data_IF_885937349740
#
_entry.id   IF_885937349740
#
_cell.length_a   1.000
_cell.length_b   1.000
_cell.length_c   1.000
_cell.angle_alpha   90.00
_cell.angle_beta   90.00
_cell.angle_gamma   90.00
#
_symmetry.space_group_name_H-M   'P 1'
#
loop_
_entity.id
_entity.type
_entity.pdbx_description
1 polymer ?
#
# COMPACT_ATOMS: atom_id res chain seq x y z
N UNK A 1 32.04 67.03 -51.60
CA UNK A 1 30.60 67.20 -51.64
C UNK A 1 29.96 66.25 -52.04
N UNK A 2 28.71 65.68 -51.34
CA UNK A 2 27.50 64.60 -52.14
C UNK A 2 27.59 63.60 -51.14
N UNK A 3 26.83 63.10 -50.66
CA UNK A 3 26.73 61.47 -50.00
C UNK A 3 25.78 61.12 -50.93
N UNK A 4 25.68 59.77 -51.35
CA UNK A 4 24.48 58.86 -51.32
C UNK A 4 24.52 57.32 -50.79
N UNK A 5 23.70 57.33 -49.74
CA UNK A 5 23.56 55.35 -48.88
C UNK A 5 22.84 54.76 -49.51
N UNK A 6 23.34 53.67 -49.87
CA UNK A 6 22.40 52.87 -50.48
C UNK A 6 21.90 51.86 -48.74
N UNK A 7 21.31 51.99 -48.46
CA UNK A 7 21.12 51.10 -47.25
C UNK A 7 20.10 49.79 -47.91
N UNK A 8 21.15 48.81 -47.08
CA UNK A 8 20.99 47.22 -47.19
C UNK A 8 19.92 47.25 -45.69
N UNK A 9 18.84 46.56 -45.81
CA UNK A 9 18.20 46.47 -44.71
C UNK A 9 18.64 45.09 -44.03
N UNK A 10 18.98 45.29 -42.72
CA UNK A 10 19.36 43.70 -41.79
C UNK A 10 17.67 42.97 -41.96
N UNK A 11 17.43 41.88 -42.37
CA UNK A 11 16.58 41.14 -42.02
C UNK A 11 16.76 40.45 -40.30
N UNK A 12 15.35 41.02 -39.53
CA UNK A 12 15.08 40.49 -38.56
C UNK A 12 15.03 38.94 -37.87
N UNK A 13 15.77 38.68 -37.97
CA UNK A 13 15.24 36.83 -37.64
C UNK A 13 14.96 36.77 -36.08
N UNK A 14 13.79 36.62 -36.18
CA UNK A 14 13.08 36.43 -35.03
C UNK A 14 13.16 34.81 -34.46
N UNK A 15 13.70 35.21 -33.33
CA UNK A 15 14.15 33.80 -32.52
C UNK A 15 12.87 33.15 -31.85
N UNK A 16 11.70 32.46 -31.78
CA UNK A 16 10.57 32.08 -31.26
C UNK A 16 11.29 31.24 -30.29
N UNK A 17 11.65 31.76 -29.24
CA UNK A 17 11.70 30.80 -27.65
C UNK A 17 10.71 30.10 -27.13
N UNK A 18 10.54 28.77 -27.88
CA UNK A 18 9.87 27.73 -27.45
C UNK A 18 10.18 27.61 -25.50
N UNK A 19 9.14 28.44 -24.88
CA UNK A 19 9.32 27.93 -23.19
C UNK A 19 8.24 26.31 -22.99
N UNK A 20 9.12 25.45 -22.99
CA UNK A 20 8.87 23.99 -23.05
C UNK A 20 7.95 24.55 -21.17
N UNK A 21 6.93 24.45 -20.60
CA UNK A 21 6.34 24.23 -19.57
C UNK A 21 6.01 22.97 -19.43
N UNK A 22 6.81 22.58 -18.33
CA UNK A 22 6.64 21.03 -17.98
C UNK A 22 5.55 21.11 -16.77
N UNK A 23 4.91 20.53 -17.38
CA UNK A 23 3.66 20.27 -16.55
C UNK A 23 4.13 18.74 -15.76
N UNK A 24 4.07 19.20 -14.24
CA UNK A 24 3.85 17.87 -13.46
C UNK A 24 2.77 17.09 -13.91
N UNK A 25 3.49 16.18 -14.55
CA UNK A 25 2.56 14.79 -14.56
C UNK A 25 2.27 14.48 -13.15
N UNK A 26 0.58 14.39 -12.54
CA UNK A 26 0.17 13.54 -11.75
C UNK A 26 0.19 12.07 -12.12
N UNK A 27 1.35 11.12 -11.68
CA UNK A 27 1.10 9.86 -11.97
C UNK A 27 0.06 9.47 -11.07
N UNK A 28 -1.44 8.88 -11.51
CA UNK A 28 -1.80 8.40 -10.67
C UNK A 28 -1.37 7.12 -9.99
N UNK A 29 -1.62 6.60 -8.69
CA UNK A 29 -0.90 5.36 -8.24
C UNK A 29 -1.26 4.08 -9.33
N UNK A 30 -0.01 3.16 -9.77
CA UNK A 30 0.23 1.66 -10.37
C UNK A 30 -1.10 1.11 -9.28
N UNK A 31 -2.06 0.13 -10.28
CA UNK A 31 -2.82 -1.05 -9.85
C UNK A 31 -1.44 -2.44 -9.65
N UNK A 32 -1.03 -2.61 -8.79
CA UNK A 32 -0.11 -3.76 -8.47
C UNK A 32 -1.18 -5.04 -7.65
N UNK A 33 -1.26 -6.65 -8.64
CA UNK A 33 -2.07 -7.42 -8.32
C UNK A 33 -1.63 -8.52 -8.31
N UNK A 34 -1.55 -9.32 -7.16
CA UNK A 34 -0.92 -10.70 -6.90
C UNK A 34 -1.07 -11.78 -7.68
N UNK A 35 -0.45 -12.06 -8.52
CA UNK A 35 -0.62 -13.02 -9.94
C UNK A 35 -0.55 -14.76 -9.31
N UNK A 36 0.57 -14.79 -7.95
CA UNK A 36 0.43 -16.40 -7.66
C UNK A 36 -0.69 -17.24 -7.46
N UNK A 37 -1.47 -17.02 -7.17
CA UNK A 37 -3.25 -17.18 -7.30
C UNK A 37 -2.60 -18.07 -5.57
N UNK A 38 -3.03 -18.50 -5.21
CA UNK A 38 -3.35 -19.33 -4.14
C UNK A 38 -1.90 -20.33 -3.30
N UNK A 39 -0.69 -20.18 -4.25
CA UNK A 39 0.35 -20.59 -3.98
C UNK A 39 1.09 -19.63 -2.90
N UNK A 40 1.75 -19.95 -2.19
CA UNK A 40 2.33 -18.71 -1.17
C UNK A 40 4.04 -18.41 -1.59
N UNK A 41 3.62 -17.28 -1.57
CA UNK A 41 4.82 -16.39 -2.58
C UNK A 41 5.15 -15.35 -1.35
N UNK A 42 6.29 -14.67 -1.62
CA UNK A 42 6.82 -13.67 -1.20
C UNK A 42 6.97 -12.24 -1.84
N UNK A 43 6.63 -11.34 -1.14
CA UNK A 43 6.10 -9.73 -1.52
C UNK A 43 7.26 -9.32 -2.53
N UNK A 44 8.73 -9.48 -1.87
CA UNK A 44 9.91 -8.53 -2.60
C UNK A 44 10.41 -9.83 -3.77
N UNK A 45 9.09 -10.63 -4.45
CA UNK A 45 9.32 -11.28 -5.70
C UNK A 45 8.42 -10.67 -7.07
N UNK A 46 9.24 -9.94 -7.69
CA UNK A 46 8.49 -9.08 -8.92
C UNK A 46 7.62 -10.23 -9.73
N UNK A 47 8.36 -11.31 -9.99
CA UNK A 47 7.11 -12.26 -10.81
C UNK A 47 5.89 -12.60 -10.07
N UNK A 48 5.79 -12.49 -8.72
CA UNK A 48 4.56 -12.73 -8.21
C UNK A 48 3.75 -11.73 -7.96
N UNK A 49 3.50 -10.18 -8.65
CA UNK A 49 3.27 -9.55 -9.16
C UNK A 49 2.53 -9.23 -11.10
N UNK A 50 1.73 -8.36 -10.67
CA UNK A 50 1.10 -7.80 -11.93
C UNK A 50 1.27 -6.41 -12.05
N UNK A 51 2.32 -5.25 -12.77
CA UNK A 51 2.59 -5.56 -13.87
C UNK A 51 4.37 -6.39 -13.75
N UNK A 52 4.72 -7.39 -12.91
CA UNK A 52 6.10 -7.90 -12.51
C UNK A 52 7.29 -6.71 -11.58
N UNK A 53 6.76 -5.92 -10.81
CA UNK A 53 6.85 -5.11 -9.77
C UNK A 53 7.01 -5.30 -8.67
N UNK A 54 7.69 -5.15 -7.40
CA UNK A 54 7.34 -5.16 -6.50
C UNK A 54 6.48 -3.95 -6.08
N UNK A 55 5.70 -4.37 -5.50
CA UNK A 55 4.59 -2.63 -5.18
C UNK A 55 5.08 -1.53 -4.12
N UNK A 56 6.12 -0.81 -3.88
CA UNK A 56 5.91 0.35 -2.80
C UNK A 56 6.66 1.26 -3.13
N UNK A 57 5.92 2.50 -2.64
CA UNK A 57 6.36 4.17 -3.16
C UNK A 57 7.37 4.28 -3.08
N UNK A 58 7.91 4.94 -3.93
CA UNK A 58 8.88 5.49 -3.71
C UNK A 58 9.42 6.07 -5.31
N UNK A 59 10.61 6.43 -5.66
CA UNK A 59 10.95 7.38 -6.24
C UNK A 59 10.30 7.61 -7.53
N UNK A 60 9.42 8.53 -7.07
CA UNK A 60 7.91 9.23 -7.63
C UNK A 60 7.09 8.30 -8.38
N UNK A 61 7.19 7.28 -8.41
CA UNK A 61 5.99 5.65 -7.81
C UNK A 61 5.02 5.56 -6.51
N UNK A 62 3.81 5.85 -7.08
CA UNK A 62 2.93 5.24 -5.80
C UNK A 62 2.14 3.70 -6.17
N UNK A 63 1.37 2.59 -5.36
CA UNK A 63 0.98 2.19 -5.61
C UNK A 63 -0.42 1.41 -4.79
N UNK A 64 -1.38 1.06 -5.56
CA UNK A 64 -2.60 0.21 -4.89
C UNK A 64 -2.37 -1.36 -5.20
N UNK A 65 -2.10 -1.89 -3.94
CA UNK A 65 -2.13 -3.21 -4.14
C UNK A 65 -3.04 -3.71 -3.63
N UNK A 66 -3.61 -5.13 -4.56
CA UNK A 66 -5.00 -6.06 -4.36
C UNK A 66 -3.88 -7.25 -4.64
N UNK A 67 -4.65 -7.56 -3.16
CA UNK A 67 -4.19 -9.52 -3.07
C UNK A 67 -5.85 -10.29 -3.56
N UNK A 68 -6.19 -11.27 -4.49
CA UNK A 68 -7.06 -11.94 -4.23
C UNK A 68 -7.53 -12.62 -3.36
N UNK A 69 -8.67 -13.25 -3.46
CA UNK A 69 -9.17 -14.70 -2.53
C UNK A 69 -7.78 -15.22 -1.95
N UNK A 70 -8.08 -15.86 -1.00
CA UNK A 70 -7.24 -17.22 -0.73
C UNK A 70 -5.43 -17.41 -1.40
N UNK A 71 -5.20 -15.88 -1.45
CA UNK A 71 -3.73 -15.45 -1.73
C UNK A 71 -3.06 -15.91 -0.09
N UNK A 72 -1.76 -16.61 -0.30
CA UNK A 72 -1.38 -16.26 0.78
C UNK A 72 0.18 -15.76 0.60
N UNK A 73 0.37 -14.29 0.99
CA UNK A 73 1.57 -13.63 1.03
C UNK A 73 2.09 -13.61 1.92
N UNK A 74 3.64 -13.67 1.90
CA UNK A 74 4.60 -13.34 3.51
C UNK A 74 5.36 -11.93 2.66
N UNK A 75 5.18 -10.54 3.59
CA UNK A 75 6.00 -9.48 3.41
C UNK A 75 7.63 -9.80 3.78
N UNK A 76 8.52 -9.75 2.95
CA UNK A 76 9.64 -10.24 3.43
C UNK A 76 10.46 -9.13 2.85
N UNK A 77 10.16 -7.66 2.51
CA UNK A 77 10.95 -6.66 2.01
C UNK A 77 11.50 -6.31 3.54
N UNK A 78 12.47 -5.37 3.27
CA UNK A 78 13.89 -5.21 4.64
C UNK A 78 12.92 -3.50 5.13
N UNK A 79 12.74 -3.40 6.32
CA UNK A 79 12.29 -2.01 6.82
C UNK A 79 11.20 -1.59 6.98
N UNK A 80 10.88 -0.43 6.41
CA UNK A 80 9.68 0.68 6.01
C UNK A 80 9.29 0.40 4.67
N UNK A 81 8.12 -0.53 4.10
CA UNK A 81 7.37 -0.59 2.97
C UNK A 81 6.16 0.54 2.65
N UNK A 82 5.75 1.06 2.16
CA UNK A 82 4.71 1.73 2.08
C UNK A 82 3.92 1.70 0.86
N UNK A 83 2.54 1.99 0.89
CA UNK A 83 1.80 1.73 -0.62
C UNK A 83 0.68 2.55 -0.16
N UNK A 84 0.01 3.27 -1.48
CA UNK A 84 -1.43 4.38 -0.73
C UNK A 84 -2.15 3.79 -0.57
N UNK A 85 -2.98 2.55 -1.37
CA UNK A 85 -3.83 1.10 -0.81
C UNK A 85 -3.83 -0.22 -0.84
N UNK A 86 -4.44 -0.61 0.20
CA UNK A 86 -4.06 -2.20 0.16
C UNK A 86 -5.57 -2.92 0.50
N UNK A 87 -5.42 -3.66 -0.01
CA UNK A 87 -6.85 -4.48 -0.65
C UNK A 87 -6.33 -6.33 -0.57
N UNK A 88 -6.37 -6.51 0.98
CA UNK A 88 -6.55 -7.97 1.08
C UNK A 88 -7.59 -8.60 1.15
N UNK A 89 -8.65 -9.56 0.28
CA UNK A 89 -9.13 -9.98 0.28
C UNK A 89 -9.72 -11.37 0.60
N UNK A 90 -11.19 -11.78 1.14
CA UNK A 90 -11.48 -12.98 1.45
C UNK A 90 -10.64 -13.91 1.70
N UNK A 91 -9.86 -14.88 3.43
CA UNK A 91 -8.93 -15.99 3.01
C UNK A 91 -7.71 -15.22 2.89
N UNK A 92 -7.75 -14.60 2.06
CA UNK A 92 -6.17 -14.17 1.62
C UNK A 92 -5.40 -13.91 3.28
N UNK A 93 -4.05 -14.51 2.86
CA UNK A 93 -3.32 -14.02 4.31
C UNK A 93 -2.34 -13.22 3.75
N UNK A 94 -1.99 -12.15 4.67
CA UNK A 94 -0.66 -10.79 4.75
C UNK A 94 0.36 -11.34 5.98
N UNK A 95 1.39 -11.59 5.77
CA UNK A 95 2.11 -12.30 6.93
C UNK A 95 3.42 -11.37 6.71
N UNK A 96 3.80 -10.25 7.97
CA UNK A 96 5.67 -10.45 8.18
C UNK A 96 5.85 -10.14 9.29
N UNK A 97 7.18 -10.61 9.54
CA UNK A 97 7.44 -10.60 10.40
C UNK A 97 9.31 -10.13 10.64
N UNK A 98 10.17 -10.63 11.94
CA UNK A 98 11.11 -9.86 11.87
C UNK A 98 10.83 -8.20 12.30
N UNK A 99 11.90 -7.50 11.79
CA UNK A 99 12.11 -6.26 11.88
C UNK A 99 11.66 -5.28 10.45
N UNK A 100 10.74 -5.65 10.04
CA UNK A 100 9.93 -5.73 8.76
C UNK A 100 8.70 -4.72 9.06
N UNK A 101 8.18 -3.54 8.55
CA UNK A 101 7.38 -2.52 8.43
C UNK A 101 6.47 -2.35 6.88
N UNK A 102 4.81 -2.47 7.57
CA UNK A 102 4.23 -2.28 6.15
C UNK A 102 3.01 -1.19 6.69
N UNK A 103 3.30 -0.04 5.65
CA UNK A 103 2.08 0.99 6.09
C UNK A 103 1.37 1.41 4.44
N UNK A 104 0.08 1.70 5.23
CA UNK A 104 -1.27 1.86 4.02
C UNK A 104 -0.76 3.05 4.38
N UNK A 105 -0.89 4.44 3.50
CA UNK A 105 -1.04 5.59 3.74
C UNK A 105 -2.67 6.54 3.28
N UNK A 106 -3.11 5.34 2.48
CA UNK A 106 -4.68 5.92 2.15
C UNK A 106 -5.78 4.40 2.43
N UNK A 107 -6.45 4.32 1.29
CA UNK A 107 -7.68 3.01 1.64
C UNK A 107 -6.98 2.02 1.99
N UNK A 108 -7.39 1.30 3.50
CA UNK A 108 -7.89 -0.34 2.95
C UNK A 108 -8.83 -0.73 3.52
N UNK A 109 -8.57 -1.98 2.79
CA UNK A 109 -9.78 -3.23 3.03
C UNK A 109 -9.16 -4.43 3.31
N UNK A 110 -9.62 -4.94 4.59
CA UNK A 110 -8.90 -5.89 4.94
C UNK A 110 -9.97 -7.53 5.55
N UNK A 111 -10.02 -7.96 4.47
CA UNK A 111 -11.00 -9.37 4.67
C UNK A 111 -10.81 -10.45 4.55
N UNK A 112 -9.57 -10.45 5.28
CA UNK A 112 -8.53 -12.02 5.22
C UNK A 112 -7.45 -11.49 6.83
N UNK A 113 -6.94 -12.35 6.96
CA UNK A 113 -5.98 -12.25 8.59
C UNK A 113 -4.52 -11.97 7.58
N UNK A 114 -4.26 -10.46 8.89
CA UNK A 114 -2.92 -10.18 8.79
C UNK A 114 -1.99 -10.45 10.17
N UNK A 115 -0.49 -11.11 9.95
CA UNK A 115 -0.23 -11.45 10.86
C UNK A 115 1.08 -10.68 10.71
N UNK A 116 1.48 -10.07 12.16
CA UNK A 116 2.64 -9.43 12.50
C UNK A 116 3.52 -10.43 13.88
N UNK A 117 4.66 -10.61 13.24
CA UNK A 117 5.09 -11.76 14.19
C UNK A 117 6.86 -11.20 14.38
N UNK A 118 7.14 -10.74 15.90
CA UNK A 118 8.48 -10.81 16.46
C UNK A 118 8.60 -9.19 16.67
N UNK A 119 9.61 -8.44 17.20
CA UNK A 119 9.93 -7.58 18.09
C UNK A 119 10.36 -6.42 16.32
N UNK A 120 9.83 -5.25 16.21
CA UNK A 120 9.42 -4.62 14.88
C UNK A 120 9.18 -5.38 13.48
N UNK A 121 8.19 -5.90 13.89
CA UNK A 121 7.22 -6.50 12.46
C UNK A 121 5.89 -5.53 13.20
N UNK A 122 5.88 -4.39 11.91
CA UNK A 122 4.66 -3.65 11.81
C UNK A 122 3.71 -3.46 10.99
N UNK A 123 2.80 -3.68 11.11
CA UNK A 123 1.41 -3.44 9.96
C UNK A 123 0.90 -2.35 10.50
N UNK A 124 0.57 -1.29 9.62
CA UNK A 124 0.09 0.27 9.69
C UNK A 124 -0.75 1.00 8.69
N UNK A 125 -2.22 0.75 9.21
CA UNK A 125 -2.89 1.18 8.84
C UNK A 125 -3.64 2.88 9.28
N UNK A 126 -3.30 3.76 9.15
CA UNK A 126 -3.65 4.45 10.20
C UNK A 126 -4.12 5.73 9.64
N UNK A 127 -4.08 6.43 8.15
CA UNK A 127 -4.08 7.47 7.86
C UNK A 127 -5.14 7.54 7.20
N UNK A 128 -5.75 6.79 7.32
CA UNK A 128 -7.59 6.71 6.52
C UNK A 128 -8.00 5.88 6.83
N UNK A 129 -9.44 5.87 6.92
CA UNK A 129 -10.48 4.87 7.66
C UNK A 129 -10.23 3.38 6.88
N UNK A 130 -9.98 2.48 7.38
CA UNK A 130 -9.84 0.88 7.06
C UNK A 130 -11.31 0.40 7.21
N UNK A 131 -11.53 -0.39 5.95
CA UNK A 131 -12.54 -1.47 5.91
C UNK A 131 -12.17 -3.00 6.71
N UNK A 132 -12.64 -3.55 7.46
CA UNK A 132 -12.43 -5.01 8.33
C UNK A 132 -13.80 -5.51 8.48
N UNK A 133 -13.58 -6.53 7.03
CA UNK A 133 -14.96 -7.52 7.35
C UNK A 133 -14.73 -9.07 6.96
N UNK A 134 -15.73 -9.73 6.75
CA UNK A 134 -15.36 -11.33 6.13
C UNK A 134 -14.37 -11.66 6.65
N UNK A 135 -12.75 -12.87 6.56
CA UNK A 135 -12.40 -13.47 7.53
C UNK A 135 -11.13 -12.52 7.94
N UNK A 136 -11.31 -11.29 8.38
CA UNK A 136 -10.38 -10.14 9.15
C UNK A 136 -9.82 -11.13 9.99
N UNK A 137 -8.64 -11.37 10.29
CA UNK A 137 -8.29 -11.48 11.71
C UNK A 137 -6.95 -10.43 11.89
N UNK A 138 -6.49 -9.89 13.30
CA UNK A 138 -5.56 -9.27 13.39
C UNK A 138 -4.92 -10.18 14.40
N UNK A 139 -3.41 -10.61 14.18
CA UNK A 139 -2.55 -11.41 15.01
C UNK A 139 -1.08 -10.83 15.02
N UNK A 140 -0.80 -10.23 16.36
CA UNK A 140 -0.05 -9.36 16.93
C UNK A 140 1.27 -10.19 17.74
N UNK A 141 2.29 -11.14 17.26
CA UNK A 141 2.65 -11.74 18.05
C UNK A 141 4.12 -11.48 18.51
N UNK A 142 4.78 -12.03 19.36
CA UNK A 142 6.56 -11.79 19.85
C UNK A 142 6.82 -10.73 19.68
N UNK A 143 6.13 -9.20 20.06
CA UNK A 143 6.59 -8.16 19.99
C UNK A 143 6.20 -7.70 18.83
N UNK A 144 5.56 -8.10 17.73
CA UNK A 144 5.15 -7.44 16.59
C UNK A 144 3.60 -6.60 17.10
N UNK A 145 3.68 -5.49 16.36
CA UNK A 145 2.24 -4.50 16.30
C UNK A 145 1.32 -4.68 14.91
N UNK A 146 0.55 -4.45 15.20
CA UNK A 146 -1.05 -3.64 14.01
C UNK A 146 -1.64 -2.69 14.45
N UNK A 147 -1.48 -1.73 13.60
CA UNK A 147 -3.00 -0.21 13.95
C UNK A 147 -3.58 0.00 13.10
N UNK A 148 -4.44 -0.42 12.95
CA UNK A 148 -5.65 0.26 11.81
C UNK A 148 -6.28 1.04 12.40
N UNK A 149 -6.83 1.97 11.42
CA UNK A 149 -7.54 3.08 11.67
C UNK A 149 -9.02 2.11 11.28
N UNK A 150 -9.82 1.55 11.70
CA UNK A 150 -11.01 1.15 11.91
C UNK A 150 -12.21 1.31 12.29
N UNK A 151 -13.04 2.20 11.31
CA UNK A 151 -14.31 2.62 12.86
C UNK A 151 -14.97 1.97 12.85
N UNK A 152 -15.01 0.67 11.97
CA UNK A 152 -16.40 -0.27 12.10
C UNK A 152 -15.67 -1.36 12.03
N UNK A 153 -16.19 -2.80 12.76
CA UNK A 153 -15.55 -4.57 12.02
C UNK A 153 -16.66 -5.35 11.80
N UNK A 154 -17.14 -5.64 10.61
CA UNK A 154 -18.10 -6.35 9.82
C UNK A 154 -17.84 -7.72 10.35
N UNK A 155 -18.43 -8.60 11.04
CA UNK A 155 -17.91 -9.79 11.30
C UNK A 155 -18.36 -11.03 10.46
N UNK A 156 -17.91 -12.09 10.21
CA UNK A 156 -18.18 -12.56 9.15
C UNK A 156 -19.51 -13.36 9.35
N UNK A 157 -19.92 -14.17 8.29
CA UNK A 157 -21.08 -14.64 8.32
C UNK A 157 -21.55 -15.84 9.49
N UNK A 158 -20.40 -16.83 9.80
CA UNK A 158 -20.14 -17.33 10.62
C UNK A 158 -19.25 -17.17 12.03
N UNK A 159 -19.50 -15.92 12.29
CA UNK A 159 -19.03 -15.16 13.74
C UNK A 159 -19.38 -16.18 14.61
N UNK A 160 -20.29 -17.15 14.73
CA UNK A 160 -20.54 -18.07 16.14
C UNK A 160 -19.23 -19.39 16.30
N UNK A 161 -18.66 -19.56 15.14
CA UNK A 161 -17.74 -20.19 14.84
C UNK A 161 -16.55 -20.44 16.41
N UNK A 162 -16.71 -19.80 17.49
CA UNK A 162 -15.53 -19.33 18.27
C UNK A 162 -14.08 -18.76 17.49
N UNK A 163 -14.21 -18.10 16.86
CA UNK A 163 -12.92 -17.29 16.18
C UNK A 163 -12.43 -16.62 17.10
N UNK A 164 -10.96 -16.83 17.17
CA UNK A 164 -9.69 -15.53 17.72
C UNK A 164 -10.24 -14.57 16.55
N UNK A 165 -10.59 -13.34 17.00
CA UNK A 165 -10.33 -12.21 15.28
C UNK A 165 -9.39 -11.19 16.13
N UNK A 166 -9.16 -11.36 17.26
CA UNK A 166 -7.74 -10.20 17.62
C UNK A 166 -7.25 -10.53 18.00
N UNK A 167 -6.07 -11.14 18.37
CA UNK A 167 -4.87 -11.49 19.52
C UNK A 167 -3.51 -11.12 19.28
N UNK A 168 -3.35 -10.38 20.47
CA UNK A 168 -1.81 -9.66 20.98
C UNK A 168 -1.20 -10.80 22.23
N UNK A 169 -0.24 -11.62 21.39
CA UNK A 169 0.15 -12.70 22.31
C UNK A 169 1.62 -12.23 22.54
N UNK A 170 2.20 -12.42 23.59
CA UNK A 170 3.58 -12.30 24.35
C UNK A 170 4.32 -10.70 24.48
N UNK A 171 5.06 -10.68 24.77
CA UNK A 171 5.65 -9.48 25.49
C UNK A 171 6.08 -7.95 24.38
N UNK A 172 5.41 -6.95 24.53
CA UNK A 172 5.42 -6.00 23.63
C UNK A 172 4.35 -6.26 22.42
N UNK A 173 3.82 -7.22 22.35
CA UNK A 173 2.72 -7.63 20.59
C UNK A 173 1.93 -6.19 21.35
N UNK A 174 0.98 -6.00 20.06
CA UNK A 174 -0.30 -4.97 20.30
C UNK A 174 -0.58 -4.88 18.94
N UNK A 175 -2.11 -4.96 19.27
CA UNK A 175 -3.30 -4.49 18.01
C UNK A 175 -4.01 -3.09 18.86
N UNK A 176 -3.73 -2.08 17.98
CA UNK A 176 -4.37 -1.09 17.81
C UNK A 176 -5.59 -0.63 17.14
N UNK A 177 -6.45 -0.34 17.64
CA UNK A 177 -7.63 -0.35 16.85
C UNK A 177 -8.90 0.79 17.67
N UNK A 178 -8.04 1.60 18.18
CA UNK A 178 -8.62 3.18 19.11
C UNK A 178 -9.19 3.82 18.31
N UNK A 179 -9.56 3.92 16.88
CA UNK A 179 -10.97 4.48 15.62
C UNK A 179 -12.23 3.48 15.97
N UNK A 180 -12.23 2.32 16.88
CA UNK A 180 -13.57 1.37 16.74
C UNK A 180 -14.55 2.07 17.13
N UNK A 181 -15.18 2.16 16.49
CA UNK A 181 -16.98 2.27 17.39
C UNK A 181 -18.58 1.42 17.33
N UNK A 182 -17.65 0.09 16.27
CA UNK A 182 -18.71 -0.57 16.22
C UNK A 182 -18.33 -2.32 15.98
N UNK A 183 -19.09 -3.21 16.18
CA UNK A 183 -18.76 -4.39 15.46
C UNK A 183 -20.35 -4.89 15.36
N UNK A 184 -20.50 -5.12 13.85
CA UNK A 184 -21.90 -5.87 13.30
C UNK A 184 -22.04 -7.12 12.98
N UNK A 185 -23.00 -7.36 12.64
CA UNK A 185 -23.64 -8.60 11.91
C UNK A 185 -24.08 -8.83 10.88
#
# INVERSE_FOLDING_TARGET
MGVSSGRRRPAHLAMIGLVLVAFPIVHGAAIANWNKGTTPGTYNEPANWSPAVVPLNGGGNTYVVEIPANAQVSYDVSGTGQVDSFRLAQAATFTLDGTREFAVQGISIINGPVTATGAGAVFESVLSPATLSGYATLNASAGGRISVTAPGFELPSDWRASRSLLIADGAGSEIDLATLKSLTV
#
